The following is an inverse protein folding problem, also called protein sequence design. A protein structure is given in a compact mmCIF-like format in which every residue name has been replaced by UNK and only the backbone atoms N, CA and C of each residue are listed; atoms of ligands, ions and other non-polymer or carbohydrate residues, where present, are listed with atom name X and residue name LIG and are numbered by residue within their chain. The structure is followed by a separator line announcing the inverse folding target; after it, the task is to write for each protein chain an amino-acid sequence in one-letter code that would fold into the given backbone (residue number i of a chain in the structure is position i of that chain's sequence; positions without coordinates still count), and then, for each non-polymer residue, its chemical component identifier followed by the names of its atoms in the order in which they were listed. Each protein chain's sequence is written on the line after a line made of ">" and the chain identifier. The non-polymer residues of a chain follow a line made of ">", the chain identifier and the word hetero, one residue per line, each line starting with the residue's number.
data_IF_510246257465
#
_entry.id   IF_510246257465
#
_cell.length_a   1.000
_cell.length_b   1.000
_cell.length_c   1.000
_cell.angle_alpha   90.00
_cell.angle_beta   90.00
_cell.angle_gamma   90.00
#
_symmetry.space_group_name_H-M   'P 1'
#
loop_
_entity.id
_entity.type
_entity.pdbx_description
1 polymer ?
#
# COMPACT_ATOMS: atom_id res chain seq x y z
N UNK A 1 10.69 -42.51 18.29
CA UNK A 1 10.17 -42.77 17.13
C UNK A 1 8.62 -42.04 16.94
N UNK A 2 8.08 -41.43 18.23
CA UNK A 2 6.48 -40.93 18.47
C UNK A 2 6.53 -40.06 17.98
N UNK A 3 7.21 -39.14 18.75
CA UNK A 3 7.61 -37.40 18.97
C UNK A 3 8.10 -37.13 17.80
N UNK A 4 8.74 -37.61 16.71
CA UNK A 4 8.80 -36.92 15.31
C UNK A 4 7.44 -37.20 14.48
N UNK A 5 6.66 -38.06 14.84
CA UNK A 5 5.43 -38.00 14.27
C UNK A 5 4.68 -36.70 14.21
N UNK A 6 4.35 -36.19 15.61
CA UNK A 6 3.57 -35.97 16.07
C UNK A 6 3.74 -34.13 15.54
N UNK A 7 4.73 -34.16 15.65
CA UNK A 7 5.53 -32.48 15.21
C UNK A 7 5.79 -32.47 14.07
N UNK A 8 6.02 -33.03 13.26
CA UNK A 8 5.58 -33.20 11.63
C UNK A 8 3.87 -33.10 11.24
N UNK A 9 3.25 -33.63 12.12
CA UNK A 9 1.74 -33.66 11.25
C UNK A 9 1.30 -32.30 11.74
N UNK A 10 1.27 -31.63 12.79
CA UNK A 10 1.03 -30.48 13.50
C UNK A 10 1.87 -29.49 12.77
N UNK A 11 3.30 -29.03 12.43
CA UNK A 11 3.56 -28.22 11.56
C UNK A 11 2.80 -28.50 9.87
N UNK A 12 2.23 -29.27 9.48
CA UNK A 12 2.26 -29.73 8.11
C UNK A 12 0.44 -29.11 8.37
N UNK A 13 -0.16 -29.16 9.22
CA UNK A 13 -1.92 -28.75 9.19
C UNK A 13 -1.44 -27.03 9.89
N UNK A 14 -0.83 -26.89 10.92
CA UNK A 14 -1.10 -25.61 12.37
C UNK A 14 -0.52 -24.56 11.04
N UNK A 15 0.53 -24.78 10.35
CA UNK A 15 1.18 -23.59 9.50
C UNK A 15 0.30 -23.11 8.15
N UNK A 16 0.12 -24.16 7.34
CA UNK A 16 -1.18 -23.63 6.06
C UNK A 16 -1.86 -22.86 6.82
N UNK A 17 -2.79 -23.63 7.94
CA UNK A 17 -3.90 -23.00 8.46
C UNK A 17 -4.08 -21.47 8.99
N UNK A 18 -2.57 -21.32 9.32
CA UNK A 18 -2.53 -20.01 9.92
C UNK A 18 -2.61 -19.27 9.28
N UNK A 19 -1.31 -19.27 8.39
CA UNK A 19 -1.05 -18.41 6.85
C UNK A 19 -2.24 -18.35 6.37
N UNK A 20 -3.54 -18.95 5.96
CA UNK A 20 -4.91 -18.91 5.38
C UNK A 20 -5.94 -17.84 6.05
N UNK A 21 -5.44 -17.78 7.42
CA UNK A 21 -6.33 -16.73 8.28
C UNK A 21 -6.23 -15.42 8.48
N UNK A 22 -4.60 -15.15 8.43
CA UNK A 22 -4.48 -14.10 8.45
C UNK A 22 -4.32 -12.73 7.35
N UNK A 23 -5.10 -13.10 6.14
CA UNK A 23 -5.41 -11.76 5.34
C UNK A 23 -6.25 -10.96 5.75
N UNK A 24 -6.67 -10.80 6.47
CA UNK A 24 -8.37 -10.77 6.53
C UNK A 24 -8.51 -9.48 7.12
N UNK A 25 -7.54 -8.63 7.30
CA UNK A 25 -7.67 -7.01 7.67
C UNK A 25 -7.14 -5.90 7.30
N UNK A 26 -6.14 -6.70 5.74
CA UNK A 26 -5.22 -5.18 5.52
C UNK A 26 -6.54 -4.39 4.21
N UNK A 27 -6.98 -3.64 4.81
CA UNK A 27 -7.48 -2.12 3.70
C UNK A 27 -6.59 -1.27 3.15
N UNK A 28 -6.70 -1.22 1.49
CA UNK A 28 -5.56 -0.23 1.40
C UNK A 28 -6.19 1.08 1.95
N UNK A 29 -5.59 2.32 2.23
CA UNK A 29 -5.42 3.21 2.13
C UNK A 29 -6.10 4.09 1.21
N UNK A 30 -7.03 5.27 1.40
CA UNK A 30 -7.54 5.94 0.24
C UNK A 30 -6.34 6.57 -0.14
N UNK A 31 -6.41 6.82 -1.98
CA UNK A 31 -6.16 7.49 -2.63
C UNK A 31 -5.19 8.60 -1.69
N UNK A 32 -5.40 9.52 -1.47
CA UNK A 32 -5.17 10.77 -1.06
C UNK A 32 -3.86 10.52 0.45
N UNK A 33 -4.00 9.52 1.11
CA UNK A 33 -3.35 8.92 2.13
C UNK A 33 -1.85 8.42 1.04
N UNK A 34 -1.33 8.00 -0.15
CA UNK A 34 -0.40 7.78 -0.81
C UNK A 34 0.36 8.59 -1.86
N UNK A 35 -0.09 9.80 -2.37
CA UNK A 35 -0.62 10.84 -2.75
C UNK A 35 0.25 12.06 -1.60
N UNK A 36 -0.11 11.88 -0.80
CA UNK A 36 0.41 12.92 0.39
C UNK A 36 1.66 12.53 0.69
N UNK A 37 1.51 11.45 1.28
CA UNK A 37 3.35 10.53 1.37
C UNK A 37 4.55 10.84 0.16
N UNK A 38 4.02 10.87 -0.86
CA UNK A 38 4.85 10.13 -1.93
C UNK A 38 5.14 11.49 -2.75
N UNK A 39 4.34 12.80 -2.56
CA UNK A 39 4.41 14.28 -2.76
C UNK A 39 5.72 14.59 -1.58
N UNK A 40 5.32 14.17 -0.23
CA UNK A 40 6.33 14.69 0.78
C UNK A 40 7.43 13.88 0.18
N UNK A 41 7.47 12.89 0.22
CA UNK A 41 8.79 12.04 0.14
C UNK A 41 9.28 13.09 -0.98
N UNK A 42 9.10 13.34 -2.09
CA UNK A 42 10.17 14.18 -3.12
C UNK A 42 9.78 15.93 -3.16
N UNK A 43 10.07 16.10 -1.52
CA UNK A 43 9.73 17.97 -1.17
C UNK A 43 8.99 18.27 -2.08
N UNK A 44 7.35 17.94 -2.31
CA UNK A 44 6.68 18.76 -3.74
C UNK A 44 5.90 18.75 -2.80
N UNK A 45 4.88 20.03 -3.19
CA UNK A 45 3.60 20.51 -2.75
C UNK A 45 2.52 20.30 -3.40
N UNK A 46 1.37 20.02 -2.25
CA UNK A 46 0.46 19.05 -2.46
C UNK A 46 -0.60 19.69 -2.97
N UNK A 47 -1.47 18.96 -3.95
CA UNK A 47 -2.65 19.82 -4.27
C UNK A 47 -2.90 21.37 -4.65
N UNK A 48 -2.12 21.67 -5.79
CA UNK A 48 -1.45 23.28 -6.65
C UNK A 48 -2.55 23.45 -7.59
N UNK A 49 -2.71 24.25 -7.53
CA UNK A 49 -3.54 24.88 -8.36
C UNK A 49 -2.45 25.76 -9.63
N UNK A 50 -2.37 25.35 -10.78
CA UNK A 50 -1.18 26.35 -11.53
C UNK A 50 -1.84 27.60 -12.42
N UNK A 51 -1.63 28.05 -12.67
CA UNK A 51 -1.93 29.48 -13.19
C UNK A 51 -2.84 29.32 -14.84
N UNK A 52 -2.73 27.77 -15.08
CA UNK A 52 -3.50 27.63 -16.13
C UNK A 52 -4.96 27.20 -15.54
N UNK A 53 -4.76 27.60 -14.02
CA UNK A 53 -6.38 27.21 -13.33
C UNK A 53 -6.53 25.03 -12.77
N UNK A 54 -5.25 24.40 -13.87
CA UNK A 54 -5.20 23.24 -13.47
C UNK A 54 -4.98 22.62 -12.37
N UNK A 55 -5.67 21.67 -11.34
CA UNK A 55 -4.62 21.06 -10.34
C UNK A 55 -3.86 20.24 -10.89
N UNK A 56 -2.55 19.99 -10.03
CA UNK A 56 -1.71 19.16 -9.69
C UNK A 56 -1.74 18.20 -8.27
N UNK A 57 -1.80 17.24 -8.28
CA UNK A 57 -2.05 16.54 -6.81
C UNK A 57 -0.78 16.68 -6.20
N UNK A 58 0.72 16.95 -7.33
CA UNK A 58 1.86 17.36 -6.53
C UNK A 58 2.79 17.80 -7.46
N UNK A 59 3.29 19.38 -6.73
CA UNK A 59 4.54 20.18 -7.84
C UNK A 59 5.53 19.81 -6.93
N UNK A 60 6.36 19.36 -8.29
CA UNK A 60 7.80 19.23 -7.84
C UNK A 60 8.88 20.18 -8.07
N UNK A 61 9.85 20.42 -8.02
CA UNK A 61 10.72 21.40 -8.99
C UNK A 61 10.99 21.14 -10.26
N UNK A 62 10.22 19.90 -10.99
CA UNK A 62 10.68 20.16 -12.33
C UNK A 62 9.36 19.25 -12.76
N UNK A 63 8.26 18.94 -12.13
CA UNK A 63 7.34 18.61 -12.46
C UNK A 63 5.77 18.79 -11.87
N UNK A 64 4.72 18.70 -12.58
CA UNK A 64 3.74 18.47 -12.07
C UNK A 64 3.21 17.05 -12.33
N UNK A 65 2.50 16.14 -10.87
CA UNK A 65 2.26 15.15 -10.85
C UNK A 65 0.91 14.99 -10.71
N UNK A 66 -0.33 14.32 -11.34
CA UNK A 66 -1.22 13.65 -10.70
C UNK A 66 -1.19 12.29 -10.65
N UNK A 67 -2.17 11.47 -9.29
CA UNK A 67 -1.76 10.39 -8.74
C UNK A 67 -3.02 9.88 -8.45
N UNK A 68 -3.34 8.88 -9.35
CA UNK A 68 -4.33 7.91 -9.60
C UNK A 68 -4.32 6.92 -9.49
N UNK A 69 -5.42 6.23 -8.88
CA UNK A 69 -5.78 4.75 -8.69
C UNK A 69 -6.06 3.72 -9.96
N UNK A 70 -5.51 2.86 -10.62
CA UNK A 70 -6.00 2.38 -12.37
C UNK A 70 -7.06 1.65 -12.20
N UNK A 71 -7.61 1.56 -11.06
CA UNK A 71 -9.17 1.32 -11.35
C UNK A 71 -9.97 1.84 -11.39
N UNK A 72 -10.56 2.28 -12.88
CA UNK A 72 -11.94 3.57 -13.07
C UNK A 72 -12.29 3.38 -13.92
#
# INVERSE_FOLDING_TARGET
>A
MVELCQTVWIKRIVIPLTLFLLPTTAFPFPEKHYQGAWCRELGGQADVVLPDQTRADCVTSSNAIEVDFGKK
#
